data_IF_162529926561
#
_entry.id   IF_162529926561
#
_cell.length_a   1.000
_cell.length_b   1.000
_cell.length_c   1.000
_cell.angle_alpha   90.00
_cell.angle_beta   90.00
_cell.angle_gamma   90.00
#
_symmetry.space_group_name_H-M   'P 1'
#
loop_
_entity.id
_entity.type
_entity.pdbx_description
1 polymer ?
#
# COMPACT_ATOMS: atom_id res chain seq x y z
N UNK A 1 -11.34 4.69 2.19
CA UNK A 1 -10.29 4.60 0.80
C UNK A 1 -10.08 5.72 0.69
N UNK A 2 -8.61 6.01 -0.10
CA UNK A 2 -8.65 7.38 0.15
C UNK A 2 -8.35 7.96 -1.55
N UNK A 3 -8.79 8.86 -2.02
CA UNK A 3 -8.81 9.39 -3.17
C UNK A 3 -7.47 10.03 -4.11
N UNK A 4 -7.13 9.48 -4.79
CA UNK A 4 -6.33 10.58 -5.11
C UNK A 4 -6.14 11.13 -6.49
N UNK A 5 -4.83 11.64 -7.45
CA UNK A 5 -5.11 12.42 -8.69
C UNK A 5 -4.46 11.05 -9.97
N UNK A 6 -4.48 10.69 -10.73
CA UNK A 6 -4.42 9.94 -11.09
C UNK A 6 -2.61 10.19 -11.78
N UNK A 7 -1.57 9.64 -11.72
CA UNK A 7 -0.42 9.57 -11.83
C UNK A 7 0.32 10.52 -10.41
N UNK A 8 -0.19 10.40 -9.89
CA UNK A 8 0.35 10.91 -8.18
C UNK A 8 1.37 9.90 -7.46
N UNK A 9 1.85 9.94 -7.02
CA UNK A 9 2.54 9.26 -6.30
C UNK A 9 2.45 8.57 -4.75
N UNK A 10 2.29 7.68 -4.31
CA UNK A 10 2.04 7.26 -2.80
C UNK A 10 3.13 6.74 -2.37
N UNK A 11 3.76 7.23 -1.20
CA UNK A 11 4.73 6.99 -0.34
C UNK A 11 4.73 6.03 0.65
N UNK A 12 5.24 4.92 0.72
CA UNK A 12 5.30 4.04 2.36
C UNK A 12 6.49 4.38 2.95
N UNK A 13 6.44 4.93 4.06
CA UNK A 13 7.94 4.85 4.96
C UNK A 13 7.74 3.81 6.18
N UNK A 14 8.49 3.09 6.03
CA UNK A 14 8.30 2.36 7.50
C UNK A 14 10.09 1.92 7.43
N UNK A 15 10.41 1.36 9.04
CA UNK A 15 11.66 1.12 9.33
C UNK A 15 12.24 -0.10 8.88
N UNK A 16 13.70 -0.34 9.00
CA UNK A 16 14.19 -1.63 8.35
C UNK A 16 13.99 -2.17 9.55
N UNK A 17 14.08 -3.33 9.30
CA UNK A 17 14.10 -4.48 10.55
C UNK A 17 15.37 -4.81 11.42
N UNK A 18 15.03 -4.36 12.68
CA UNK A 18 16.36 -4.56 13.65
C UNK A 18 15.93 -5.31 14.87
N UNK A 19 16.47 -4.89 16.00
CA UNK A 19 16.57 -6.32 17.39
C UNK A 19 14.92 -6.05 17.97
N UNK A 20 14.50 -4.10 17.39
CA UNK A 20 13.48 -3.93 18.33
C UNK A 20 12.00 -3.80 17.08
N UNK A 21 12.30 -3.43 16.06
CA UNK A 21 11.49 -3.19 14.94
C UNK A 21 11.20 -4.47 14.31
N UNK A 22 9.65 -4.84 13.91
CA UNK A 22 9.18 -5.60 13.28
C UNK A 22 9.34 -5.61 11.69
N UNK A 23 9.63 -6.35 10.51
CA UNK A 23 9.74 -6.01 9.15
C UNK A 23 8.40 -5.44 8.70
N UNK A 24 8.44 -4.67 8.29
CA UNK A 24 7.72 -4.62 6.92
C UNK A 24 7.41 -4.38 5.58
N UNK A 25 6.42 -4.63 5.15
CA UNK A 25 6.71 -4.48 3.46
C UNK A 25 5.74 -4.33 3.07
N UNK A 26 5.40 -3.62 1.77
CA UNK A 26 4.02 -3.59 0.83
C UNK A 26 3.92 -4.59 -0.33
N UNK A 27 2.30 -4.95 0.13
CA UNK A 27 1.73 -5.96 -0.55
C UNK A 27 1.03 -5.15 -1.48
N UNK A 28 0.67 -5.67 -2.91
CA UNK A 28 -0.67 -5.05 -3.45
C UNK A 28 -1.34 -6.10 -4.11
N UNK A 29 -2.70 -6.06 -3.75
CA UNK A 29 -3.45 -7.35 -4.38
C UNK A 29 -4.51 -7.33 -4.99
N UNK A 30 -4.23 -8.18 -5.86
CA UNK A 30 -5.60 -8.19 -7.28
C UNK A 30 -6.70 -7.72 -7.43
N UNK A 31 -7.36 -8.11 -5.74
CA UNK A 31 -8.69 -8.26 -5.81
C UNK A 31 -9.41 -7.76 -4.28
N UNK A 32 -10.37 -7.03 -4.21
CA UNK A 32 -10.88 -6.84 -3.45
C UNK A 32 -10.97 -8.21 -2.22
N UNK A 33 -11.56 -9.05 -2.79
CA UNK A 33 -11.61 -10.56 -1.76
C UNK A 33 -10.31 -11.15 -1.56
N UNK A 34 -9.47 -11.18 -2.25
CA UNK A 34 -7.94 -11.89 -1.78
C UNK A 34 -7.62 -10.17 -0.73
N UNK A 35 -7.86 -9.20 -0.60
CA UNK A 35 -7.01 -7.84 0.27
C UNK A 35 -7.91 -8.18 1.66
N UNK A 36 -9.62 -8.20 1.47
CA UNK A 36 -10.27 -8.40 2.46
C UNK A 36 -9.72 -9.53 3.44
N UNK A 37 -9.25 -10.61 2.55
CA UNK A 37 -8.94 -12.08 3.58
C UNK A 37 -7.86 -12.00 3.80
N UNK A 38 -6.73 -10.84 3.55
CA UNK A 38 -5.58 -10.91 3.76
C UNK A 38 -4.76 -11.86 3.16
N UNK A 39 -5.02 -12.24 1.81
CA UNK A 39 -4.71 -13.47 1.21
C UNK A 39 -3.43 -13.20 0.63
N UNK A 40 -2.09 -13.35 1.08
CA UNK A 40 -0.97 -12.60 1.05
C UNK A 40 -0.12 -13.39 -0.05
N UNK A 41 -0.35 -14.48 -0.42
CA UNK A 41 -0.22 -15.57 -1.76
C UNK A 41 -0.64 -15.06 -2.88
N UNK A 42 -1.45 -14.45 -3.12
CA UNK A 42 -2.32 -14.14 -4.25
C UNK A 42 -1.65 -12.23 -4.37
N UNK A 43 -0.94 -11.83 -3.40
CA UNK A 43 -0.75 -10.19 -3.56
C UNK A 43 0.77 -10.76 -4.22
N UNK A 44 1.40 -9.35 -4.56
CA UNK A 44 2.45 -9.23 -5.19
C UNK A 44 3.20 -8.35 -4.38
N UNK A 45 4.25 -8.68 -3.80
CA UNK A 45 5.15 -7.79 -2.88
C UNK A 45 5.62 -6.69 -4.07
N UNK A 46 5.72 -5.37 -3.91
CA UNK A 46 6.21 -4.55 -4.47
C UNK A 46 6.73 -3.50 -3.90
N UNK A 47 6.97 -3.85 -2.08
CA UNK A 47 8.00 -3.53 -1.51
C UNK A 47 8.80 -4.09 -0.51
N UNK A 48 10.03 -4.55 -0.36
CA UNK A 48 10.88 -5.02 0.92
C UNK A 48 11.06 -4.19 2.37
N UNK A 49 11.83 -5.08 2.97
CA UNK A 49 11.37 -4.56 4.42
C UNK A 49 12.52 -3.34 3.96
N UNK A 50 13.03 -3.20 3.64
CA UNK A 50 14.73 -1.98 3.43
C UNK A 50 14.08 -1.11 2.21
N UNK A 51 13.33 -0.69 1.76
CA UNK A 51 12.85 -0.08 0.47
C UNK A 51 11.81 1.36 1.46
N UNK A 52 11.48 0.86 2.45
CA UNK A 52 10.56 1.89 3.50
C UNK A 52 11.32 3.11 4.27
N UNK A 53 12.91 2.67 4.10
CA UNK A 53 13.72 3.88 4.53
C UNK A 53 14.00 4.74 4.02
N UNK A 54 14.46 6.19 4.88
CA UNK A 54 15.09 7.47 4.23
C UNK A 54 13.73 8.18 3.42
N UNK A 55 13.97 8.18 2.39
CA UNK A 55 12.61 8.46 1.22
C UNK A 55 11.76 7.92 0.99
N UNK A 56 11.51 6.33 1.44
CA UNK A 56 10.31 5.69 1.51
C UNK A 56 10.23 4.94 0.20
N UNK A 57 9.48 4.23 -0.11
CA UNK A 57 9.38 3.58 -1.63
C UNK A 57 8.22 4.29 -2.28
N UNK A 58 8.27 4.61 -3.20
CA UNK A 58 7.37 5.69 -4.32
C UNK A 58 6.64 4.42 -5.22
N UNK A 59 5.18 4.87 -5.36
CA UNK A 59 4.42 3.65 -5.89
C UNK A 59 3.76 4.86 -6.92
N UNK A 60 3.79 4.91 -8.39
CA UNK A 60 2.80 5.83 -8.91
C UNK A 60 1.73 5.37 -9.16
N UNK A 61 0.34 5.88 -9.20
CA UNK A 61 -1.00 5.64 -9.23
C UNK A 61 -1.42 5.81 -11.48
N UNK A 62 -1.11 4.78 -11.80
CA UNK A 62 -0.78 5.07 -13.10
C UNK A 62 -1.92 4.34 -14.02
N UNK A 63 -3.13 4.13 -13.08
CA UNK A 63 -4.92 3.07 -13.34
C UNK A 63 -5.33 3.85 -13.09
N UNK A 64 -6.61 4.02 -13.51
CA UNK A 64 -8.28 4.39 -13.07
C UNK A 64 -8.56 3.24 -12.56
N UNK A 65 -7.94 2.62 -11.38
CA UNK A 65 -8.70 1.29 -10.72
C UNK A 65 -8.10 1.66 -9.26
N UNK A 66 -9.21 0.96 -7.97
CA UNK A 66 -8.18 0.60 -7.16
C UNK A 66 -7.38 0.03 -6.68
N UNK A 67 -6.46 0.44 -5.54
CA UNK A 67 -5.23 -0.29 -5.44
C UNK A 67 -5.58 -0.05 -3.95
N UNK A 68 -5.10 -1.97 -3.87
CA UNK A 68 -5.48 -2.23 -2.42
C UNK A 68 -3.75 -2.92 -2.09
N UNK A 69 -3.88 -2.00 -1.19
CA UNK A 69 -2.44 -2.04 -0.15
C UNK A 69 -2.16 -2.68 1.12
N UNK A 70 -1.29 -3.59 1.45
CA UNK A 70 -1.27 -4.32 2.89
C UNK A 70 0.40 -4.69 3.17
N UNK A 71 0.73 -4.88 4.67
CA UNK A 71 1.60 -5.29 4.62
C UNK A 71 1.66 -7.04 4.49
N UNK A 72 2.43 -7.16 3.99
CA UNK A 72 2.65 -8.90 3.73
C UNK A 72 3.54 -10.19 4.95
N UNK A 73 3.97 -9.32 5.97
CA UNK A 73 4.45 -10.02 6.94
C UNK A 73 3.95 -10.82 7.77
N UNK A 74 4.29 -11.78 8.39
CA UNK A 74 3.82 -12.89 8.84
C UNK A 74 2.90 -13.46 8.82
N UNK A 75 2.79 -13.74 7.07
CA UNK A 75 1.75 -14.60 6.62
C UNK A 75 0.56 -13.65 6.43
N UNK A 76 0.40 -12.35 6.69
CA UNK A 76 -0.97 -11.37 6.17
C UNK A 76 -1.34 -11.05 8.10
N UNK A 77 -0.81 -11.50 9.37
CA UNK A 77 -1.09 -10.93 10.49
C UNK A 77 -1.16 -9.59 10.54
N UNK A 78 0.01 -8.93 10.32
CA UNK A 78 -0.21 -7.33 10.22
C UNK A 78 -1.54 -6.84 9.06
N UNK A 79 -1.81 -7.27 8.30
CA UNK A 79 -2.95 -6.97 7.22
C UNK A 79 -4.33 -7.32 8.45
N UNK A 80 -4.06 -8.36 9.00
CA UNK A 80 -5.95 -8.91 9.31
C UNK A 80 -5.49 -8.83 11.29
N UNK A 81 -4.48 -8.76 11.62
CA UNK A 81 -4.74 -8.38 13.15
C UNK A 81 -4.53 -6.76 13.61
N UNK A 82 -3.44 -6.82 12.84
CA UNK A 82 -2.55 -5.22 12.59
C UNK A 82 -3.74 -4.17 11.89
N UNK A 83 -4.52 -4.67 10.93
CA UNK A 83 -5.49 -3.90 10.06
C UNK A 83 -4.39 -2.59 9.14
N UNK A 84 -2.97 -3.37 9.22
CA UNK A 84 -2.05 -2.86 8.28
C UNK A 84 -2.39 -2.86 6.91
N UNK A 85 -3.12 -2.62 6.37
CA UNK A 85 -4.15 -2.33 5.26
C UNK A 85 -4.67 -0.84 4.68
N UNK A 86 -4.94 -0.22 3.52
CA UNK A 86 -5.74 0.25 3.05
C UNK A 86 -5.97 0.57 1.77
N UNK A 87 -6.73 1.29 1.13
CA UNK A 87 -6.46 1.50 -0.35
C UNK A 87 -7.14 2.69 -0.95
N UNK A 88 -6.50 2.82 -2.29
CA UNK A 88 -5.80 4.15 -2.67
C UNK A 88 -7.23 3.75 -4.17
N UNK A 89 -7.78 4.83 -4.44
CA UNK A 89 -8.16 5.28 -5.77
C UNK A 89 -7.95 6.37 -6.50
N UNK A 90 -7.38 6.10 -7.10
CA UNK A 90 -6.63 6.98 -8.69
C UNK A 90 -7.69 7.80 -9.18
N UNK A 91 -8.29 8.86 -9.11
CA UNK A 91 -9.11 9.53 -10.18
C UNK A 91 -8.63 10.23 -11.64
N UNK A 92 -9.47 10.37 -12.58
CA UNK A 92 -9.22 11.56 -12.80
C UNK A 92 -10.01 12.59 -12.64
N UNK A 93 -9.68 13.62 -11.80
CA UNK A 93 -10.33 15.15 -11.60
C UNK A 93 -10.64 16.19 -12.57
N UNK A 94 -11.72 16.28 -13.37
CA UNK A 94 -11.78 16.88 -14.59
C UNK A 94 -11.97 18.33 -13.82
N UNK A 95 -12.59 18.89 -12.73
CA UNK A 95 -13.09 19.86 -11.69
C UNK A 95 -13.63 20.15 -10.48
N UNK A 96 -12.52 19.68 -9.65
CA UNK A 96 -12.18 19.92 -8.25
C UNK A 96 -11.69 20.98 -8.38
N UNK A 97 -11.86 22.31 -8.07
CA UNK A 97 -11.38 23.35 -7.50
C UNK A 97 -10.18 23.04 -6.65
N UNK A 98 -8.75 23.33 -7.04
CA UNK A 98 -7.82 22.77 -6.35
C UNK A 98 -8.21 23.48 -4.35
N UNK A 99 -8.30 22.72 -3.38
CA UNK A 99 -8.66 23.47 -2.38
C UNK A 99 -7.32 23.67 -1.95
N UNK A 100 -7.32 25.57 -1.23
CA UNK A 100 -6.29 25.77 -0.79
C UNK A 100 -5.50 24.79 0.56
#
# INVERSE_FOLDING_TARGET
>A
MLIFDIYACVVFKYDAPNATSFPHSVYMFPTWQSFMKCDVKKAKMVANHTQGVGEGFKFVLNKWKPYYFSCGEKNGLHCNVGQMKFTVMPMLRPFLPSWP
#
